data_IF_360807698579
#
_entry.id   IF_360807698579
#
_cell.length_a   1.000
_cell.length_b   1.000
_cell.length_c   1.000
_cell.angle_alpha   90.00
_cell.angle_beta   90.00
_cell.angle_gamma   90.00
#
_symmetry.space_group_name_H-M   'P 1'
#
loop_
_entity.id
_entity.type
_entity.pdbx_description
1 polymer ?
#
# COMPACT_ATOMS: atom_id res chain seq x y z
N UNK A 1 21.46 2.45 -11.64
CA UNK A 1 21.91 2.59 -10.60
C UNK A 1 21.57 4.13 -9.75
N UNK A 2 21.62 4.29 -8.28
CA UNK A 2 20.73 5.34 -8.34
C UNK A 2 21.28 5.27 -6.27
N UNK A 3 21.36 5.92 -5.67
CA UNK A 3 22.13 6.11 -3.95
C UNK A 3 20.92 6.96 -3.20
N UNK A 4 19.70 6.86 -3.61
CA UNK A 4 18.39 7.65 -2.93
C UNK A 4 18.14 6.39 -1.98
N UNK A 5 17.44 6.61 -0.80
CA UNK A 5 16.92 5.63 0.58
C UNK A 5 15.73 6.61 0.95
N UNK A 6 14.64 5.62 1.18
CA UNK A 6 13.39 5.89 1.32
C UNK A 6 13.23 5.22 2.89
N UNK A 7 13.14 5.66 3.97
CA UNK A 7 12.51 5.42 4.96
C UNK A 7 11.05 5.66 5.43
N UNK A 8 10.10 4.93 6.28
CA UNK A 8 8.65 5.45 6.32
C UNK A 8 8.41 4.09 7.43
N UNK A 9 6.76 4.50 7.90
CA UNK A 9 5.95 3.78 8.84
C UNK A 9 5.02 3.43 7.98
N UNK A 10 4.11 2.32 8.01
CA UNK A 10 3.25 1.91 7.60
C UNK A 10 1.96 1.64 8.82
N UNK A 11 0.95 2.85 8.86
CA UNK A 11 0.19 2.30 9.77
C UNK A 11 -1.74 3.31 9.23
N UNK A 12 -2.30 2.53 9.23
CA UNK A 12 -4.12 2.99 9.09
C UNK A 12 -4.46 3.34 10.27
N UNK A 13 -5.44 4.44 10.23
CA UNK A 13 -6.27 5.20 11.38
C UNK A 13 -7.81 4.15 11.35
N UNK A 14 -8.03 3.29 12.35
CA UNK A 14 -9.21 3.18 12.41
C UNK A 14 -10.61 3.71 12.71
N UNK A 15 -11.77 3.37 12.53
CA UNK A 15 -13.06 4.01 12.64
C UNK A 15 -12.95 4.62 13.82
N UNK A 16 -12.67 4.05 15.12
CA UNK A 16 -12.35 4.19 16.68
C UNK A 16 -11.51 5.12 16.75
N UNK A 17 -10.75 5.66 16.20
CA UNK A 17 -9.58 6.64 15.97
C UNK A 17 -8.41 6.03 16.78
N UNK A 18 -8.45 4.59 16.62
CA UNK A 18 -6.99 3.82 16.53
C UNK A 18 -6.37 3.67 15.71
N UNK A 19 -4.47 3.73 15.97
CA UNK A 19 -3.49 3.21 15.21
C UNK A 19 -3.45 2.22 15.27
N UNK A 20 -3.62 1.50 13.72
CA UNK A 20 -3.30 0.27 13.42
C UNK A 20 -1.70 0.51 12.73
N UNK A 21 -0.62 -0.27 13.18
CA UNK A 21 0.98 -0.28 12.48
C UNK A 21 0.82 -1.50 11.50
N UNK A 22 0.80 -1.79 10.41
CA UNK A 22 1.21 -2.59 9.34
C UNK A 22 2.59 -3.40 9.75
N UNK A 23 2.43 -4.46 10.84
CA UNK A 23 3.88 -4.99 11.25
C UNK A 23 3.48 -6.41 10.15
N UNK A 24 4.99 -6.36 9.85
CA UNK A 24 5.08 -7.74 8.58
C UNK A 24 4.49 -8.00 7.47
N UNK A 25 4.06 -6.84 7.22
CA UNK A 25 3.03 -6.27 5.93
C UNK A 25 4.18 -5.83 4.82
N UNK A 26 3.75 -6.20 3.54
CA UNK A 26 4.56 -5.82 2.48
C UNK A 26 3.98 -4.84 1.95
N UNK A 27 5.18 -3.92 1.90
CA UNK A 27 5.31 -2.46 0.80
C UNK A 27 5.84 -2.45 -0.32
N UNK A 28 5.17 -1.71 -1.56
CA UNK A 28 5.89 -1.85 -3.18
C UNK A 28 5.86 -0.65 -3.18
N UNK A 29 7.18 -0.46 -3.79
CA UNK A 29 7.26 0.84 -4.48
C UNK A 29 7.80 0.81 -6.28
N UNK A 30 7.17 1.66 -7.04
CA UNK A 30 7.75 1.10 -8.42
C UNK A 30 6.77 2.13 -9.15
N UNK A 31 7.51 3.03 -10.27
CA UNK A 31 7.51 3.82 -10.85
C UNK A 31 6.26 4.40 -11.67
N UNK A 32 5.76 5.80 -10.90
CA UNK A 32 4.61 6.56 -11.05
C UNK A 32 4.68 6.67 -12.55
N UNK A 33 4.05 5.70 -13.45
CA UNK A 33 3.84 5.57 -14.87
C UNK A 33 2.42 5.69 -15.14
N UNK A 34 1.52 6.29 -16.22
CA UNK A 34 0.31 7.11 -16.68
C UNK A 34 -0.68 5.56 -16.47
N UNK A 35 0.25 4.28 -16.99
CA UNK A 35 -0.22 3.14 -16.77
C UNK A 35 -1.26 2.63 -15.14
N UNK A 36 -0.31 2.85 -14.32
CA UNK A 36 -0.14 3.05 -12.74
C UNK A 36 -1.33 4.22 -12.16
N UNK A 37 -0.82 5.39 -12.51
CA UNK A 37 -1.91 6.38 -12.50
C UNK A 37 -3.65 5.82 -12.75
N UNK A 38 -3.64 5.34 -13.54
CA UNK A 38 -5.19 4.66 -13.88
C UNK A 38 -5.12 3.50 -12.97
N UNK A 39 -4.36 2.80 -12.63
CA UNK A 39 -5.22 2.03 -11.67
C UNK A 39 -5.18 2.36 -10.27
N UNK A 40 -3.95 3.18 -9.48
CA UNK A 40 -4.31 3.66 -8.60
C UNK A 40 -5.08 4.94 -8.29
N UNK A 41 -5.78 5.29 -9.16
CA UNK A 41 -7.03 6.50 -9.04
C UNK A 41 -8.53 5.03 -8.60
N UNK A 42 -8.09 4.07 -9.16
CA UNK A 42 -9.16 3.41 -8.50
C UNK A 42 -9.23 2.34 -7.43
N UNK A 43 -8.10 1.79 -7.39
CA UNK A 43 -8.00 0.67 -6.36
C UNK A 43 -6.78 1.14 -5.45
N UNK A 44 -5.55 2.25 -5.18
CA UNK A 44 -5.09 2.46 -4.16
C UNK A 44 -5.15 2.72 -3.14
N UNK A 45 -6.61 3.69 -2.65
CA UNK A 45 -7.32 4.03 -1.60
C UNK A 45 -8.40 3.85 -1.08
N UNK A 46 -8.51 2.55 -0.91
CA UNK A 46 -9.95 2.01 -1.01
C UNK A 46 -9.86 1.09 0.45
N UNK A 47 -11.09 1.80 0.80
CA UNK A 47 -11.20 0.97 2.31
C UNK A 47 -11.67 -0.41 1.82
N UNK A 48 -11.60 -1.64 2.49
CA UNK A 48 -11.97 -2.93 2.74
C UNK A 48 -13.22 -2.97 2.23
N UNK A 49 -14.17 -2.41 3.73
CA UNK A 49 -15.77 -2.03 3.57
C UNK A 49 -16.25 -1.92 2.37
N UNK A 50 -15.61 -1.01 1.39
CA UNK A 50 -15.62 -0.28 0.25
C UNK A 50 -15.78 -1.00 -1.07
N UNK A 51 -14.73 -2.41 -1.03
CA UNK A 51 -14.71 -2.92 -2.41
C UNK A 51 -16.12 -3.85 -2.78
N UNK A 52 -16.01 -3.04 -4.19
CA UNK A 52 -17.09 -3.82 -4.46
C UNK A 52 -16.61 -5.10 -4.74
N UNK A 53 -17.50 -6.14 -4.73
CA UNK A 53 -17.12 -7.85 -4.81
C UNK A 53 -17.30 -7.91 -6.47
N UNK A 54 -17.71 -7.69 -6.84
CA UNK A 54 -17.98 -8.18 -8.33
C UNK A 54 -16.52 -6.89 -9.66
N UNK A 55 -16.56 -6.11 -8.78
CA UNK A 55 -15.37 -5.71 -9.54
C UNK A 55 -13.69 -5.93 -8.87
N UNK A 56 -13.02 -6.94 -9.69
CA UNK A 56 -11.91 -7.28 -9.35
C UNK A 56 -10.78 -6.22 -10.12
N UNK A 57 -10.23 -6.55 -9.77
CA UNK A 57 -8.59 -5.67 -10.16
C UNK A 57 -8.47 -6.33 -11.43
N UNK A 58 -7.76 -5.36 -12.56
CA UNK A 58 -7.36 -6.04 -13.71
C UNK A 58 -6.11 -6.65 -13.74
N UNK A 59 -5.87 -8.09 -14.37
CA UNK A 59 -4.03 -8.20 -14.40
C UNK A 59 -3.51 -7.11 -15.07
N UNK A 60 -2.07 -7.25 -14.52
CA UNK A 60 -1.24 -6.32 -15.15
C UNK A 60 -0.12 -6.42 -15.80
N UNK A 61 0.44 -5.35 -16.63
CA UNK A 61 1.34 -6.22 -17.34
C UNK A 61 2.22 -6.97 -16.53
N UNK A 62 2.92 -7.92 -16.92
CA UNK A 62 4.32 -9.37 -16.03
C UNK A 62 5.21 -8.06 -16.79
N UNK A 63 5.62 -7.21 -17.38
CA UNK A 63 6.86 -6.50 -17.00
C UNK A 63 6.67 -5.42 -16.12
N UNK A 64 6.01 -5.47 -15.74
CA UNK A 64 5.64 -4.21 -14.45
C UNK A 64 6.17 -4.80 -13.32
N UNK A 65 6.65 -6.49 -13.18
CA UNK A 65 6.86 -7.00 -12.00
C UNK A 65 8.61 -6.78 -12.31
N UNK A 66 9.44 -6.76 -12.96
CA UNK A 66 10.61 -6.13 -12.76
C UNK A 66 11.02 -5.18 -12.47
N UNK A 67 10.18 -3.80 -12.53
CA UNK A 67 10.56 -2.43 -11.79
C UNK A 67 9.77 -2.32 -10.41
N UNK A 68 8.95 -3.15 -9.81
CA UNK A 68 8.60 -3.39 -8.33
C UNK A 68 9.70 -4.03 -7.19
N UNK A 69 9.39 -2.85 -6.86
CA UNK A 69 10.75 -3.07 -5.25
C UNK A 69 10.17 -3.54 -4.18
N UNK A 70 10.00 -4.08 -3.59
CA UNK A 70 9.61 -4.81 -2.62
C UNK A 70 10.53 -4.44 -1.00
N UNK A 71 9.20 -4.02 0.01
CA UNK A 71 9.73 -4.06 1.50
C UNK A 71 9.13 -4.64 2.30
N UNK A 72 9.27 -5.16 3.64
CA UNK A 72 8.46 -5.98 4.46
C UNK A 72 8.58 -5.07 5.72
N UNK A 73 7.50 -4.65 6.26
CA UNK A 73 7.76 -4.17 7.45
C UNK A 73 8.22 -4.76 8.49
N UNK A 74 9.02 -3.94 9.87
CA UNK A 74 9.16 -4.68 11.05
C UNK A 74 7.98 -4.51 11.92
N UNK A 75 8.37 -5.06 13.24
CA UNK A 75 7.12 -5.01 14.42
C UNK A 75 6.70 -3.28 15.10
N UNK A 76 7.39 -2.56 14.50
CA UNK A 76 6.90 -1.19 14.72
C UNK A 76 5.90 -1.25 13.22
N UNK A 77 5.85 -1.72 11.75
CA UNK A 77 5.50 -0.91 10.92
C UNK A 77 6.74 -0.11 10.20
N UNK A 78 7.76 0.01 10.60
CA UNK A 78 8.83 0.57 9.57
C UNK A 78 9.60 0.20 8.63
N UNK A 79 9.42 0.34 7.20
CA UNK A 79 10.05 0.39 6.08
C UNK A 79 11.09 0.35 5.45
N UNK A 80 12.08 0.21 5.07
CA UNK A 80 13.28 0.95 4.23
C UNK A 80 13.59 0.52 2.81
N UNK A 81 13.90 1.22 2.50
CA UNK A 81 14.26 0.74 0.48
C UNK A 81 15.82 1.50 0.49
N UNK A 82 16.78 1.07 -0.08
CA UNK A 82 17.88 1.87 -0.72
C UNK A 82 18.05 1.30 -2.00
N UNK A 83 19.17 2.55 -2.20
CA UNK A 83 19.54 2.35 -4.21
C UNK A 83 18.48 2.78 -5.16
N UNK A 84 17.54 3.49 -4.60
CA UNK A 84 16.69 4.03 -5.52
C UNK A 84 17.20 5.19 -6.27
N UNK A 85 16.95 4.67 -7.40
CA UNK A 85 17.14 5.97 -8.88
C UNK A 85 16.18 7.21 -8.34
N UNK A 86 16.90 8.39 -8.92
CA UNK A 86 15.89 9.46 -8.74
C UNK A 86 14.61 9.19 -9.74
N UNK A 87 13.65 9.82 -9.20
CA UNK A 87 12.01 9.45 -9.95
C UNK A 87 10.74 9.60 -8.92
N UNK A 88 9.99 9.99 -9.41
CA UNK A 88 8.54 9.64 -8.96
C UNK A 88 8.31 8.00 -8.80
N UNK A 89 7.84 7.94 -8.17
CA UNK A 89 7.09 6.67 -7.62
C UNK A 89 6.05 6.52 -6.72
N UNK A 90 4.91 5.38 -7.12
CA UNK A 90 4.19 5.28 -5.90
C UNK A 90 4.74 3.84 -4.84
N UNK A 91 4.55 4.62 -3.47
CA UNK A 91 4.43 3.53 -2.46
C UNK A 91 3.14 3.05 -2.44
N UNK A 92 2.96 1.31 -1.92
CA UNK A 92 1.28 1.26 -1.86
C UNK A 92 1.63 0.19 -0.85
N UNK A 93 0.41 -0.09 -0.39
CA UNK A 93 0.45 -1.52 0.74
C UNK A 93 -0.80 -1.84 0.80
N UNK A 94 -1.29 -2.93 1.35
CA UNK A 94 -2.52 -3.51 2.15
C UNK A 94 -2.39 -3.73 3.05
N UNK A 95 -3.19 -2.79 4.17
CA UNK A 95 -3.42 -3.35 5.58
C UNK A 95 -4.83 -3.41 5.87
N UNK A 96 -5.16 -4.89 6.10
CA UNK A 96 -6.37 -4.90 6.99
C UNK A 96 -6.78 -5.53 8.04
N UNK A 97 -7.71 -5.58 9.30
CA UNK A 97 -7.90 -6.10 10.01
C UNK A 97 -9.26 -6.36 10.69
N UNK A 98 -9.83 -7.40 11.67
CA UNK A 98 -10.99 -7.35 11.99
C UNK A 98 -11.10 -6.56 13.09
N UNK A 99 -12.04 -5.89 13.19
CA UNK A 99 -12.97 -5.08 14.29
C UNK A 99 -14.49 -5.59 14.86
N UNK A 100 -14.07 -5.48 16.32
CA UNK A 100 -15.79 -5.37 16.50
C UNK A 100 -16.30 -3.97 16.25
N UNK A 101 -17.79 -3.94 16.00
CA UNK A 101 -18.79 -3.18 15.99
C UNK A 101 -20.06 -3.00 16.12
N UNK A 102 -20.48 -2.62 17.00
CA UNK A 102 -21.86 -3.37 17.61
C UNK A 102 -22.00 -4.77 17.53
N UNK A 103 -21.43 -5.53 18.09
CA UNK A 103 -21.41 -7.13 18.02
C UNK A 103 -21.01 -7.64 17.15
N UNK A 104 -20.74 -7.18 16.03
CA UNK A 104 -20.42 -7.80 14.98
C UNK A 104 -19.42 -7.57 14.42
N UNK A 105 -18.34 -8.53 13.66
CA UNK A 105 -16.90 -8.65 12.86
C UNK A 105 -16.87 -7.45 11.79
N UNK A 106 -16.49 -6.76 11.66
CA UNK A 106 -16.23 -6.06 10.53
C UNK A 106 -14.82 -5.91 9.86
N UNK A 107 -15.07 -5.62 8.83
CA UNK A 107 -13.35 -6.10 8.26
C UNK A 107 -12.79 -4.05 7.90
N UNK A 108 -11.69 -3.86 8.84
CA UNK A 108 -11.52 -2.05 8.85
C UNK A 108 -10.13 -1.95 7.82
N UNK A 109 -9.25 -0.91 7.62
CA UNK A 109 -8.54 -0.97 6.65
C UNK A 109 -8.44 -1.13 5.33
N UNK A 110 -7.45 -1.35 4.46
CA UNK A 110 -8.01 -1.53 3.11
C UNK A 110 -5.90 -0.93 2.39
N UNK A 111 -6.66 -0.71 0.83
CA UNK A 111 -5.15 -0.08 0.42
C UNK A 111 -4.87 1.24 0.80
N UNK A 112 -3.51 1.71 0.98
CA UNK A 112 -2.95 2.93 0.65
C UNK A 112 -2.61 3.09 -0.04
N UNK A 113 -1.89 4.12 -0.98
CA UNK A 113 -0.95 4.43 -2.38
C UNK A 113 -0.66 5.97 -1.81
N UNK A 114 0.74 6.34 -2.09
CA UNK A 114 1.02 7.59 -2.11
C UNK A 114 2.09 7.85 -2.90
N UNK A 115 2.19 8.97 -3.46
CA UNK A 115 3.43 8.86 -4.51
C UNK A 115 4.49 10.39 -3.75
N UNK A 116 5.72 9.44 -4.24
CA UNK A 116 6.89 10.24 -3.45
C UNK A 116 8.05 10.21 -4.67
N UNK A 117 8.84 11.52 -4.21
CA UNK A 117 9.70 11.95 -5.11
C UNK A 117 10.93 12.57 -4.59
#
# INVERSE_FOLDING_TARGET
>A
VGEGVINGDLYLTSASGAIQKGTNTKVTLEPATSYMKAYYAKFGNLDAAKRDPDVQPPVLDPRRATYVREATTDQNGRFDFDHIPNGTYYISSELTWSAQSDGKTITEGGTVTKLVT
#
